data_IF_107908352380
#
_entry.id   IF_107908352380
#
_cell.length_a   1.000
_cell.length_b   1.000
_cell.length_c   1.000
_cell.angle_alpha   90.00
_cell.angle_beta   90.00
_cell.angle_gamma   90.00
#
_symmetry.space_group_name_H-M   'P 1'
#
loop_
_entity.id
_entity.type
_entity.pdbx_description
1 polymer ?
#
# COMPACT_ATOMS: atom_id res chain seq x y z
N UNK A 1 -4.61 -1.00 5.57
CA UNK A 1 -3.71 -2.13 6.19
C UNK A 1 -4.09 -3.25 5.66
N UNK A 2 -2.29 -3.54 5.02
CA UNK A 2 -2.10 -4.37 4.00
C UNK A 2 -2.48 -5.87 4.04
N UNK A 3 -3.33 -6.09 5.33
CA UNK A 3 -4.15 -7.32 4.82
C UNK A 3 -5.35 -6.96 5.52
N UNK A 4 -6.18 -7.30 4.06
CA UNK A 4 -7.57 -7.32 3.75
C UNK A 4 -8.52 -6.61 4.84
N UNK A 5 -8.96 -5.66 4.31
CA UNK A 5 -10.06 -4.74 5.08
C UNK A 5 -11.08 -5.00 4.72
N UNK A 6 -11.37 -5.35 3.30
CA UNK A 6 -12.56 -5.52 2.63
C UNK A 6 -12.99 -6.95 2.13
N UNK A 7 -14.03 -7.55 1.48
CA UNK A 7 -14.43 -8.84 1.63
C UNK A 7 -13.80 -9.60 0.26
N UNK A 8 -12.99 -8.77 -1.03
CA UNK A 8 -12.53 -9.32 -1.75
C UNK A 8 -11.03 -8.12 -1.54
N UNK A 9 -9.80 -8.78 -1.67
CA UNK A 9 -8.35 -8.26 -1.97
C UNK A 9 -8.40 -7.63 -3.40
N UNK A 10 -8.12 -5.87 -3.27
CA UNK A 10 -8.07 -5.79 -4.48
C UNK A 10 -6.23 -6.02 -5.05
N UNK A 11 -6.24 -6.41 -5.87
CA UNK A 11 -4.64 -6.86 -6.69
C UNK A 11 -4.95 -7.26 -8.54
N UNK A 12 -3.78 -7.37 -8.50
CA UNK A 12 -3.61 -7.89 -10.20
C UNK A 12 -3.74 -8.94 -10.31
N UNK A 13 -3.96 -9.46 -11.33
CA UNK A 13 -3.91 -11.22 -12.16
C UNK A 13 -2.50 -10.92 -12.70
N UNK A 14 -1.71 -12.14 -11.96
CA UNK A 14 -0.12 -12.13 -12.36
C UNK A 14 -0.01 -12.68 -13.55
N UNK A 15 -1.47 -13.59 -14.04
CA UNK A 15 -0.61 -14.21 -15.55
C UNK A 15 -1.59 -14.10 -16.43
N UNK A 16 -2.96 -13.16 -16.32
CA UNK A 16 -3.90 -12.48 -17.17
C UNK A 16 -3.13 -11.94 -18.41
N UNK A 17 -2.26 -10.36 -18.07
CA UNK A 17 -1.28 -9.48 -18.77
C UNK A 17 -0.07 -9.11 -17.75
N UNK A 18 0.74 -8.38 -18.56
CA UNK A 18 2.07 -8.06 -18.30
C UNK A 18 1.55 -7.08 -17.32
N UNK A 19 1.93 -6.74 -16.18
CA UNK A 19 1.48 -5.65 -14.90
C UNK A 19 2.42 -4.66 -15.28
N UNK A 20 2.51 -3.44 -16.34
CA UNK A 20 3.27 -2.34 -16.80
C UNK A 20 2.72 -1.39 -15.99
N UNK A 21 3.96 -0.45 -15.91
CA UNK A 21 3.72 1.03 -15.58
C UNK A 21 4.35 2.48 -16.56
N UNK A 22 3.78 3.34 -16.87
CA UNK A 22 3.91 4.09 -17.98
C UNK A 22 3.99 5.13 -17.55
N UNK A 23 5.36 5.62 -17.49
CA UNK A 23 6.02 7.14 -16.98
C UNK A 23 5.34 8.18 -18.02
N UNK A 24 4.52 9.43 -17.86
CA UNK A 24 4.74 10.85 -18.66
C UNK A 24 5.95 11.44 -18.09
N UNK A 25 7.30 11.27 -18.87
CA UNK A 25 8.42 12.20 -18.03
C UNK A 25 8.82 13.49 -18.09
N UNK A 26 7.41 14.46 -18.31
CA UNK A 26 7.20 15.75 -18.36
C UNK A 26 6.77 16.23 -16.74
N UNK A 27 7.76 16.82 -15.83
CA UNK A 27 7.54 17.29 -15.10
C UNK A 27 7.38 18.77 -14.72
N UNK A 28 6.59 19.17 -13.87
CA UNK A 28 6.20 20.54 -13.25
C UNK A 28 7.28 21.41 -12.94
N UNK A 29 7.22 23.12 -12.78
CA UNK A 29 8.16 23.75 -12.12
C UNK A 29 8.59 23.55 -10.77
N UNK A 30 7.55 22.73 -10.00
CA UNK A 30 7.32 21.84 -8.88
C UNK A 30 8.45 21.12 -8.43
N UNK A 31 9.05 20.50 -9.08
CA UNK A 31 9.69 18.81 -9.05
C UNK A 31 10.92 19.57 -9.71
N UNK A 32 11.93 19.32 -8.45
CA UNK A 32 13.51 19.41 -8.99
C UNK A 32 14.49 18.76 -7.98
N UNK A 33 16.04 19.11 -8.58
CA UNK A 33 16.51 17.98 -7.77
C UNK A 33 17.68 17.35 -8.74
N UNK A 34 18.65 16.38 -8.58
CA UNK A 34 19.90 15.56 -9.23
C UNK A 34 19.36 14.67 -10.12
N UNK A 35 18.38 13.33 -9.29
CA UNK A 35 17.82 12.39 -10.06
C UNK A 35 17.13 12.75 -11.07
N UNK A 36 16.64 12.26 -12.29
CA UNK A 36 15.71 12.25 -12.96
C UNK A 36 14.35 11.34 -12.70
N UNK A 37 12.73 11.70 -12.69
CA UNK A 37 11.66 11.35 -12.24
C UNK A 37 11.64 10.15 -12.46
N UNK A 38 11.94 9.52 -14.04
CA UNK A 38 12.34 7.95 -14.73
C UNK A 38 13.01 7.45 -13.36
N UNK A 39 14.09 7.38 -12.84
CA UNK A 39 14.99 6.82 -12.30
C UNK A 39 14.58 6.75 -10.90
N UNK A 40 13.92 7.90 -10.36
CA UNK A 40 12.94 7.98 -8.71
C UNK A 40 11.97 6.99 -9.01
N UNK A 41 10.65 6.46 -9.93
CA UNK A 41 9.68 6.10 -10.20
C UNK A 41 10.44 4.25 -10.26
N UNK A 42 11.45 4.47 -10.81
CA UNK A 42 11.83 2.75 -10.95
C UNK A 42 12.69 2.42 -10.09
N UNK A 43 13.65 3.15 -9.25
CA UNK A 43 13.68 2.55 -8.20
C UNK A 43 12.77 2.02 -6.83
N UNK A 44 11.22 3.16 -7.02
CA UNK A 44 9.92 2.83 -6.30
C UNK A 44 9.41 1.88 -6.10
N UNK A 45 9.21 1.14 -7.60
CA UNK A 45 9.32 -0.04 -8.15
C UNK A 45 9.88 -1.04 -7.67
N UNK A 46 11.34 -0.64 -7.85
CA UNK A 46 12.39 -1.64 -7.37
C UNK A 46 12.46 -2.13 -6.06
N UNK A 47 12.09 -0.95 -5.07
CA UNK A 47 11.66 -1.76 -3.78
C UNK A 47 10.71 -2.44 -3.54
N UNK A 48 9.42 -2.54 -4.77
CA UNK A 48 8.33 -3.46 -4.22
C UNK A 48 8.96 -4.60 -4.86
N UNK A 49 9.23 -4.96 -5.92
CA UNK A 49 9.93 -5.88 -6.36
C UNK A 49 10.69 -6.88 -6.12
N UNK A 50 11.74 -5.93 -5.09
CA UNK A 50 12.74 -7.19 -4.40
C UNK A 50 12.29 -7.31 -2.60
N UNK A 51 11.07 -7.39 -2.63
CA UNK A 51 10.01 -7.83 -1.32
C UNK A 51 10.36 -9.15 -0.90
N UNK A 52 10.52 -9.50 -0.20
CA UNK A 52 11.13 -10.70 0.08
C UNK A 52 9.44 -11.89 -0.01
N UNK A 53 9.93 -13.17 -0.19
CA UNK A 53 8.66 -14.33 -0.14
C UNK A 53 7.29 -13.86 -1.06
N UNK A 54 7.96 -12.71 -2.32
CA UNK A 54 6.91 -11.98 -3.20
C UNK A 54 6.94 -12.41 -4.79
N UNK A 55 6.35 -12.89 -5.05
CA UNK A 55 6.73 -12.96 -6.71
C UNK A 55 5.54 -11.92 -7.65
N UNK A 56 5.97 -10.98 -7.86
CA UNK A 56 5.51 -10.09 -8.70
C UNK A 56 6.36 -9.38 -9.93
N UNK A 57 5.42 -10.07 -11.07
CA UNK A 57 5.95 -9.97 -12.71
C UNK A 57 5.38 -8.41 -13.04
N UNK A 58 5.64 -7.46 -12.76
CA UNK A 58 5.45 -6.21 -12.99
C UNK A 58 7.00 -5.56 -14.00
N UNK A 59 6.63 -4.28 -14.96
CA UNK A 59 8.05 -3.95 -15.34
C UNK A 59 7.72 -2.21 -15.94
N UNK A 60 8.63 -1.83 -16.07
CA UNK A 60 8.45 -0.66 -16.80
C UNK A 60 7.88 -0.79 -18.54
N UNK A 61 6.88 -0.02 -18.69
CA UNK A 61 6.08 -0.33 -20.16
C UNK A 61 6.93 1.73 -20.55
N UNK A 62 6.22 1.16 -22.22
CA UNK A 62 7.03 2.54 -22.93
C UNK A 62 6.19 4.04 -22.25
N UNK A 63 7.26 5.18 -22.45
CA UNK A 63 6.86 5.93 -22.15
C UNK A 63 5.45 6.99 -22.69
N UNK A 64 4.63 7.45 -21.44
CA UNK A 64 3.53 8.22 -22.33
C UNK A 64 4.01 9.25 -22.61
N UNK A 65 3.16 10.14 -23.21
CA UNK A 65 2.93 11.61 -23.45
C UNK A 65 1.51 12.08 -22.63
N UNK A 66 1.01 11.13 -22.35
CA UNK A 66 -0.38 11.70 -21.81
C UNK A 66 -0.34 12.85 -20.65
N UNK A 67 -0.80 13.81 -20.67
CA UNK A 67 -1.00 14.75 -19.67
C UNK A 67 -2.11 15.11 -18.56
N UNK A 68 -2.92 14.46 -18.54
CA UNK A 68 -4.49 14.27 -18.00
C UNK A 68 -5.03 12.64 -17.77
N UNK A 69 -5.07 12.12 -16.19
CA UNK A 69 -5.52 11.06 -15.89
C UNK A 69 -6.95 10.72 -16.73
N UNK A 70 -7.97 11.57 -17.06
CA UNK A 70 -9.47 11.39 -17.42
C UNK A 70 -8.45 11.14 -19.07
N UNK A 71 -7.75 11.01 -19.61
CA UNK A 71 -7.64 10.64 -21.42
C UNK A 71 -6.24 9.74 -21.30
N UNK A 72 -5.80 9.11 -19.83
CA UNK A 72 -5.25 8.04 -19.78
C UNK A 72 -5.72 6.54 -20.84
N UNK A 73 -5.55 5.78 -21.79
CA UNK A 73 -6.03 4.90 -22.22
C UNK A 73 -6.06 4.16 -21.06
N UNK A 74 -7.20 2.90 -21.67
CA UNK A 74 -7.81 2.02 -20.35
C UNK A 74 -6.76 0.89 -19.69
N UNK A 75 -5.82 0.79 -21.34
CA UNK A 75 -4.82 -0.08 -20.94
C UNK A 75 -3.66 0.45 -20.28
N UNK A 76 -3.38 1.31 -19.95
CA UNK A 76 -2.02 2.31 -19.94
C UNK A 76 -2.34 2.33 -18.15
N UNK A 77 -1.19 2.35 -17.65
CA UNK A 77 -1.13 2.45 -16.35
C UNK A 77 -0.50 3.70 -15.86
N UNK A 78 -0.86 5.02 -16.01
CA UNK A 78 -0.41 6.42 -16.07
C UNK A 78 0.47 6.73 -15.00
N UNK A 79 1.95 7.35 -14.74
CA UNK A 79 2.25 7.78 -13.92
C UNK A 79 2.45 9.12 -14.66
N UNK A 80 2.52 10.48 -13.93
CA UNK A 80 2.20 11.58 -14.02
C UNK A 80 2.62 12.81 -13.28
N UNK A 81 3.28 13.61 -12.99
CA UNK A 81 3.59 14.77 -12.60
C UNK A 81 2.96 16.11 -13.04
N UNK A 82 2.07 16.34 -13.98
CA UNK A 82 1.40 17.05 -14.54
C UNK A 82 -0.36 16.93 -14.40
N UNK A 83 -0.91 16.04 -14.44
CA UNK A 83 -2.00 15.89 -14.46
C UNK A 83 -2.88 17.16 -13.23
N UNK A 84 -3.21 18.14 -13.90
CA UNK A 84 -3.90 18.72 -13.62
C UNK A 84 -5.55 18.81 -13.21
N UNK A 85 -5.97 17.59 -13.41
CA UNK A 85 -7.31 16.79 -13.80
C UNK A 85 -7.72 15.91 -12.47
N UNK A 86 -6.18 15.76 -11.90
CA UNK A 86 -7.08 15.17 -10.14
C UNK A 86 -6.96 16.33 -9.54
N UNK A 87 -7.98 16.12 -8.59
CA UNK A 87 -8.57 16.54 -7.45
C UNK A 87 -7.98 16.26 -6.19
N UNK A 88 -6.87 17.09 -5.85
CA UNK A 88 -5.90 16.57 -4.43
C UNK A 88 -6.69 17.75 -3.28
N UNK A 89 -7.70 17.88 -3.44
CA UNK A 89 -8.31 18.82 -1.90
C UNK A 89 -8.50 20.07 -2.38
N UNK A 90 -7.27 21.02 -3.14
CA UNK A 90 -7.13 21.85 -3.53
C UNK A 90 -5.81 22.41 -2.39
N UNK A 91 -4.77 21.93 -1.71
CA UNK A 91 -3.94 22.09 -1.11
C UNK A 91 -2.08 21.30 -1.34
N UNK A 92 -1.95 21.42 -0.16
CA UNK A 92 -0.48 20.77 -0.61
C UNK A 92 -0.72 19.45 0.58
N UNK A 93 -1.77 19.02 1.20
CA UNK A 93 -2.20 17.89 2.52
C UNK A 93 -1.71 16.56 1.60
N UNK A 94 -2.76 16.15 0.83
CA UNK A 94 -2.71 15.41 -0.55
C UNK A 94 -1.30 15.89 -1.02
N UNK A 95 -0.17 14.90 -1.04
CA UNK A 95 0.75 14.65 -2.17
C UNK A 95 0.96 14.00 -3.19
N UNK A 96 0.19 12.90 -3.67
CA UNK A 96 -0.56 12.14 -4.51
C UNK A 96 -1.22 10.94 -4.20
N UNK A 97 -1.86 10.83 -5.50
CA UNK A 97 -3.12 9.61 -5.39
C UNK A 97 -3.09 8.83 -6.55
N UNK A 98 -3.60 7.64 -5.85
CA UNK A 98 -3.30 6.71 -7.03
C UNK A 98 -4.37 5.75 -7.05
N UNK A 99 -5.16 6.22 -8.13
CA UNK A 99 -6.41 5.92 -8.83
C UNK A 99 -6.38 4.34 -9.63
N UNK A 100 -7.00 3.32 -8.60
CA UNK A 100 -7.42 2.03 -9.53
C UNK A 100 -8.79 1.80 -10.10
N UNK A 101 -8.72 1.36 -10.89
CA UNK A 101 -10.04 0.64 -11.65
C UNK A 101 -9.91 -1.06 -11.35
N UNK A 102 -10.98 -1.55 -10.43
CA UNK A 102 -11.42 -2.73 -10.27
C UNK A 102 -12.79 -3.55 -10.62
N UNK A 103 -12.55 -5.07 -10.98
CA UNK A 103 -13.95 -5.27 -11.68
C UNK A 103 -14.64 -6.48 -9.97
N UNK A 104 -15.92 -6.13 -10.16
CA UNK A 104 -16.93 -6.81 -8.84
C UNK A 104 -16.62 -8.61 -9.39
N UNK A 105 -16.50 -8.62 -10.72
CA UNK A 105 -16.30 -10.10 -10.94
C UNK A 105 -15.37 -10.21 -11.94
N UNK A 106 -15.71 -12.22 -12.24
CA UNK A 106 -14.64 -12.35 -13.56
C UNK A 106 -16.08 -12.57 -14.59
N UNK A 107 -14.83 -12.48 -15.77
CA UNK A 107 -15.65 -12.61 -17.08
C UNK A 107 -15.62 -11.20 -17.69
N UNK A 108 -15.68 -10.16 -17.19
CA UNK A 108 -15.75 -8.84 -18.09
C UNK A 108 -14.49 -8.74 -18.98
N UNK A 109 -14.40 -7.44 -19.45
CA UNK A 109 -13.52 -7.03 -19.67
C UNK A 109 -12.01 -6.61 -19.18
N UNK A 110 -10.99 -7.08 -19.82
CA UNK A 110 -9.96 -6.55 -18.72
C UNK A 110 -9.09 -5.35 -18.82
N UNK A 111 -9.43 -5.07 -19.89
CA UNK A 111 -8.73 -3.88 -21.08
C UNK A 111 -7.73 -4.03 -21.62
N UNK A 112 -7.10 -5.75 -21.22
CA UNK A 112 -5.63 -5.67 -22.35
C UNK A 112 -5.95 -7.09 -23.15
N UNK A 113 -7.23 -6.93 -23.59
CA UNK A 113 -7.22 -7.95 -24.70
C UNK A 113 -7.73 -9.51 -24.40
N UNK A 114 -8.09 -9.33 -23.00
CA UNK A 114 -8.24 -10.42 -22.32
C UNK A 114 -9.84 -10.28 -21.44
N UNK A 115 -9.94 -11.61 -20.37
CA UNK A 115 -11.17 -11.10 -19.35
C UNK A 115 -10.94 -11.40 -17.80
N UNK A 116 -11.32 -10.75 -17.21
CA UNK A 116 -11.05 -10.42 -15.70
C UNK A 116 -11.36 -11.76 -15.06
N UNK A 117 -10.80 -12.20 -14.03
CA UNK A 117 -10.64 -13.70 -13.49
C UNK A 117 -10.84 -13.77 -12.44
N UNK A 118 -10.80 -12.68 -11.43
CA UNK A 118 -12.11 -12.98 -9.64
C UNK A 118 -12.40 -11.42 -9.64
N UNK A 119 -13.31 -11.04 -8.54
CA UNK A 119 -13.51 -10.34 -8.70
C UNK A 119 -12.61 -9.31 -7.00
N UNK A 120 -12.47 -7.72 -7.00
CA UNK A 120 -11.33 -7.29 -7.01
C UNK A 120 -10.10 -7.47 -8.04
N UNK A 121 -9.97 -7.82 -9.41
CA UNK A 121 -8.81 -7.56 -10.21
C UNK A 121 -8.88 -6.35 -10.49
N UNK A 122 -7.53 -5.73 -10.04
CA UNK A 122 -6.79 -4.47 -10.70
C UNK A 122 -6.95 -4.41 -12.31
N UNK A 123 -7.46 -3.78 -13.06
CA UNK A 123 -7.40 -3.31 -14.33
C UNK A 123 -6.55 -2.48 -14.94
N UNK A 124 -6.58 -1.22 -14.20
CA UNK A 124 -5.80 0.07 -14.17
C UNK A 124 -5.43 0.54 -12.93
N UNK A 125 -4.21 1.16 -12.76
CA UNK A 125 -3.95 1.92 -11.61
C UNK A 125 -3.14 2.88 -12.63
N UNK A 126 -3.75 4.47 -12.12
CA UNK A 126 -2.79 5.42 -12.24
C UNK A 126 -2.23 6.38 -11.29
N UNK A 127 -1.22 7.02 -10.82
CA UNK A 127 -0.58 7.47 -10.22
C UNK A 127 -0.11 9.11 -10.69
N UNK A 128 -1.16 9.84 -9.60
CA UNK A 128 -1.27 11.24 -10.15
C UNK A 128 -0.14 12.05 -8.92
N UNK A 129 0.91 13.15 -9.37
CA UNK A 129 1.59 13.53 -8.08
C UNK A 129 0.77 15.00 -7.97
N UNK A 130 0.92 15.70 -6.91
CA UNK A 130 0.10 16.97 -7.10
C UNK A 130 1.08 18.13 -7.14
N UNK A 131 0.68 19.02 -8.23
CA UNK A 131 1.91 19.77 -8.80
C UNK A 131 1.88 20.87 -8.06
N UNK A 132 0.79 21.39 -6.89
CA UNK A 132 1.08 22.03 -6.04
C UNK A 132 2.35 22.18 -4.79
N UNK A 133 2.51 20.52 -4.85
CA UNK A 133 3.74 20.45 -3.76
C UNK A 133 5.47 20.40 -4.30
N UNK A 134 6.26 21.28 -3.79
CA UNK A 134 7.40 20.97 -3.81
C UNK A 134 8.11 19.96 -3.53
N UNK A 135 7.92 19.20 -4.50
CA UNK A 135 9.40 17.72 -4.98
C UNK A 135 10.48 17.94 -4.87
N UNK A 136 11.43 17.12 -4.17
CA UNK A 136 12.71 17.05 -4.38
C UNK A 136 13.13 15.54 -4.98
N UNK A 137 14.09 14.95 -5.74
CA UNK A 137 14.07 14.22 -6.48
C UNK A 137 15.74 13.76 -6.35
N UNK A 138 16.28 14.47 -5.02
CA UNK A 138 17.61 14.83 -4.66
C UNK A 138 18.70 15.80 -4.31
N UNK A 139 19.18 16.14 -3.28
CA UNK A 139 19.91 17.21 -3.23
C UNK A 139 19.31 18.79 -3.05
N UNK A 140 18.31 18.55 -2.90
CA UNK A 140 17.19 19.59 -2.64
C UNK A 140 16.41 19.93 -1.30
N UNK A 141 15.15 20.36 -1.02
CA UNK A 141 14.78 20.83 0.53
C UNK A 141 13.22 20.59 -0.09
N UNK A 142 12.56 19.94 -0.50
CA UNK A 142 11.01 19.53 -1.04
C UNK A 142 10.95 17.78 -0.67
N UNK A 143 9.66 17.97 -0.37
CA UNK A 143 9.69 16.58 -0.29
C UNK A 143 10.05 15.51 -1.07
N UNK A 144 10.56 14.26 -0.50
CA UNK A 144 11.50 13.64 -1.51
C UNK A 144 10.52 12.45 -2.08
N UNK A 145 10.35 12.91 -3.15
CA UNK A 145 9.52 12.53 -4.27
C UNK A 145 9.50 10.94 -4.15
N UNK A 146 10.99 10.07 -3.74
CA UNK A 146 10.97 8.57 -3.70
C UNK A 146 10.13 7.98 -2.48
N UNK A 147 9.88 8.96 -1.72
CA UNK A 147 9.47 8.35 -0.31
C UNK A 147 7.85 8.58 -0.77
N UNK A 148 7.23 8.99 -1.53
CA UNK A 148 5.91 9.55 -2.05
C UNK A 148 5.87 8.58 -3.20
N UNK A 149 6.27 8.47 -4.03
CA UNK A 149 6.42 7.58 -5.11
C UNK A 149 6.57 5.68 -4.49
N UNK A 150 7.03 5.99 -3.74
CA UNK A 150 7.13 4.32 -2.70
C UNK A 150 5.98 3.32 -2.36
N UNK A 151 5.29 5.09 -1.56
CA UNK A 151 4.02 4.78 -1.12
C UNK A 151 2.98 4.52 -2.15
N UNK A 152 2.71 5.42 -3.25
CA UNK A 152 1.67 5.28 -4.49
C UNK A 152 1.80 3.86 -5.00
N UNK A 153 3.17 3.42 -5.08
CA UNK A 153 3.67 2.23 -6.04
C UNK A 153 3.05 1.12 -4.85
N UNK A 154 2.72 1.32 -3.81
CA UNK A 154 1.98 -0.16 -2.65
C UNK A 154 0.80 0.08 -3.10
N UNK A 155 -0.29 0.76 -3.27
CA UNK A 155 -1.46 1.36 -3.47
C UNK A 155 -1.40 0.93 -5.17
N UNK A 156 -0.75 1.19 -5.98
CA UNK A 156 -0.49 0.15 -7.09
C UNK A 156 -0.51 -1.21 -7.37
N UNK A 157 -0.10 -1.94 -6.58
CA UNK A 157 0.05 -3.26 -6.22
C UNK A 157 -1.80 -3.73 -5.55
N UNK A 158 -2.18 -3.12 -5.04
CA UNK A 158 -3.27 -2.81 -4.24
C UNK A 158 -3.23 -3.18 -2.56
N UNK A 159 -2.27 -2.26 -2.41
CA UNK A 159 -2.09 -1.96 -0.64
C UNK A 159 -3.12 -1.00 -0.40
N UNK A 160 -3.46 -0.64 1.33
CA UNK A 160 -4.02 0.04 1.86
C UNK A 160 -3.22 0.71 2.75
N UNK A 161 -3.27 1.64 3.35
CA UNK A 161 -2.99 2.52 4.46
C UNK A 161 -2.46 1.27 5.27
N UNK A 162 -1.59 1.24 6.03
CA UNK A 162 -0.87 0.67 7.11
C UNK A 162 -1.10 1.89 8.38
N UNK A 163 -1.59 1.56 9.56
CA UNK A 163 -1.13 2.30 10.50
C UNK A 163 -0.33 1.75 11.72
N UNK A 164 0.41 1.25 10.89
CA UNK A 164 2.02 0.97 11.28
C UNK A 164 2.88 2.31 11.19
N UNK A 165 3.20 2.89 12.36
CA UNK A 165 3.72 4.41 11.55
C UNK A 165 4.91 4.28 10.80
N UNK A 166 6.31 2.72 10.91
CA UNK A 166 7.26 2.65 10.08
C UNK A 166 7.11 1.89 9.03
N UNK A 167 5.53 1.37 8.41
CA UNK A 167 5.52 1.22 7.29
C UNK A 167 5.28 2.14 6.40
N UNK A 168 5.87 1.99 5.11
CA UNK A 168 5.81 2.38 4.21
C UNK A 168 4.84 3.15 3.11
N UNK A 169 3.38 2.26 4.19
CA UNK A 169 2.04 2.64 3.58
C UNK A 169 1.21 3.28 4.63
N UNK A 170 2.03 3.85 5.36
CA UNK A 170 1.15 4.66 6.54
C UNK A 170 1.20 6.15 5.93
N UNK A 171 0.17 6.39 5.70
CA UNK A 171 -0.64 7.61 5.25
C UNK A 171 -0.26 9.09 5.51
N UNK A 172 0.64 9.08 6.38
CA UNK A 172 1.43 10.74 6.34
C UNK A 172 3.26 10.29 5.92
N UNK A 173 3.16 10.82 5.23
CA UNK A 173 5.26 11.13 4.17
C UNK A 173 5.74 11.60 5.66
N UNK A 174 6.82 10.96 5.95
CA UNK A 174 7.89 11.47 6.74
C UNK A 174 9.09 12.13 5.13
N UNK A 175 10.19 12.83 5.78
CA UNK A 175 10.67 13.10 5.24
C UNK A 175 11.72 12.00 4.04
N UNK A 176 11.88 10.88 4.85
CA UNK A 176 12.44 10.15 4.41
C UNK A 176 12.10 8.77 4.47
N UNK A 177 11.47 7.87 3.19
CA UNK A 177 11.20 6.26 4.46
C UNK A 177 10.94 5.74 2.84
N UNK A 178 11.74 5.50 1.96
CA UNK A 178 12.11 4.39 0.97
C UNK A 178 12.13 2.88 1.00
N UNK A 179 12.17 2.23 2.56
CA UNK A 179 12.69 0.93 2.83
C UNK A 179 11.51 0.10 3.26
N UNK A 180 10.98 -0.85 2.59
CA UNK A 180 9.69 -1.38 3.25
C UNK A 180 9.90 -2.16 5.08
N UNK A 181 8.76 -1.86 5.35
CA UNK A 181 8.68 -2.71 6.83
C UNK A 181 8.24 -4.33 6.87
N UNK A 182 8.22 -4.48 7.50
CA UNK A 182 7.04 -5.64 7.89
C UNK A 182 5.68 -5.78 7.37
N UNK A 183 5.11 -4.93 8.32
CA UNK A 183 3.71 -4.75 7.76
C UNK A 183 3.42 -4.97 6.08
N UNK A 184 4.39 -3.59 5.71
CA UNK A 184 4.74 -3.87 4.23
C UNK A 184 5.16 -5.37 3.11
N UNK A 185 5.86 -5.60 4.02
CA UNK A 185 6.45 -7.28 3.49
C UNK A 185 5.15 -8.17 3.39
N UNK A 186 4.77 -7.62 4.78
CA UNK A 186 3.16 -9.34 4.66
C UNK A 186 2.44 -8.64 4.15
N UNK A 187 2.29 -7.35 3.73
CA UNK A 187 1.09 -7.20 3.49
C UNK A 187 1.37 -7.72 1.49
N UNK A 188 2.66 -7.19 0.80
CA UNK A 188 2.54 -7.62 -0.97
C UNK A 188 2.40 -9.16 -1.13
N UNK A 189 3.65 -9.54 0.21
CA UNK A 189 3.34 -11.26 -0.20
C UNK A 189 2.06 -12.03 0.36
N UNK A 190 1.17 -11.44 0.80
CA UNK A 190 -0.01 -12.01 1.25
C UNK A 190 -1.18 -11.74 -0.35
N UNK A 191 -0.89 -10.56 -1.04
CA UNK A 191 -1.06 -10.42 -2.45
C UNK A 191 -0.61 -11.31 -3.85
N UNK A 192 1.09 -11.41 -3.61
CA UNK A 192 1.25 -12.27 -4.41
C UNK A 192 2.59 -13.13 -4.29
N UNK A 193 2.00 -14.09 -3.64
CA UNK A 193 3.45 -15.14 -2.81
C UNK A 193 4.22 -15.75 -3.34
N UNK A 194 5.09 -15.55 -3.43
CA UNK A 194 6.09 -16.82 -3.93
C UNK A 194 5.77 -17.88 -3.72
N UNK A 195 6.22 -19.16 -4.73
CA UNK A 195 5.70 -20.48 -4.52
C UNK A 195 6.76 -21.20 -3.47
N UNK A 196 8.09 -20.71 -3.26
CA UNK A 196 8.77 -20.76 -2.37
C UNK A 196 9.56 -19.82 -1.59
N UNK A 197 9.11 -20.03 -0.67
CA UNK A 197 9.38 -18.75 0.81
C UNK A 197 10.76 -18.55 0.96
N UNK A 198 11.50 -17.37 0.70
CA UNK A 198 12.45 -16.73 1.46
C UNK A 198 13.05 -16.90 2.67
N UNK A 199 12.10 -16.83 3.36
CA UNK A 199 11.96 -17.06 5.04
C UNK A 199 10.16 -17.70 5.12
N UNK A 200 10.22 -18.47 5.96
CA UNK A 200 9.02 -19.32 6.51
C UNK A 200 8.04 -18.22 7.55
N UNK A 201 7.01 -18.22 7.16
CA UNK A 201 6.29 -17.43 8.03
C UNK A 201 5.23 -18.06 8.73
N UNK A 202 4.57 -17.41 9.98
CA UNK A 202 3.82 -17.90 10.18
C UNK A 202 2.46 -17.17 10.35
N UNK A 203 1.44 -17.13 11.61
CA UNK A 203 0.41 -16.17 11.74
C UNK A 203 0.19 -16.05 13.34
N UNK A 204 -0.77 -15.05 13.68
CA UNK A 204 -1.02 -14.47 15.09
C UNK A 204 -2.56 -14.41 14.86
N UNK A 205 -3.42 -14.89 15.35
CA UNK A 205 -4.99 -14.67 15.63
C UNK A 205 -5.41 -15.08 17.09
N UNK A 206 -6.35 -13.94 17.45
CA UNK A 206 -6.84 -14.14 18.67
C UNK A 206 -8.33 -13.36 18.12
N UNK A 207 -8.82 -12.86 19.93
CA UNK A 207 -9.96 -11.81 19.49
C UNK A 207 -9.86 -10.34 20.37
N UNK A 208 -10.31 -9.83 20.22
CA UNK A 208 -9.99 -8.60 21.16
C UNK A 208 -11.54 -8.51 21.48
N UNK A 209 -11.44 -8.20 22.96
CA UNK A 209 -12.98 -7.83 23.60
C UNK A 209 -12.85 -6.92 24.44
N UNK A 210 -13.98 -5.80 24.76
CA UNK A 210 -14.11 -5.01 25.67
C UNK A 210 -15.38 -5.77 26.76
N UNK A 211 -15.31 -5.53 28.33
CA UNK A 211 -16.42 -6.28 28.96
C UNK A 211 -17.03 -7.74 27.92
N UNK A 212 -16.41 -8.43 27.41
CA UNK A 212 -16.91 -9.17 27.21
C UNK A 212 -17.27 -9.36 25.67
N UNK A 213 -17.50 -7.99 25.41
CA UNK A 213 -18.14 -8.00 23.86
C UNK A 213 -16.95 -7.66 22.78
N UNK A 214 -17.20 -7.99 21.60
CA UNK A 214 -16.35 -8.28 20.68
C UNK A 214 -16.04 -6.73 20.33
N UNK A 215 -14.95 -5.69 19.85
CA UNK A 215 -14.33 -4.62 19.49
C UNK A 215 -13.71 -4.85 17.99
N UNK A 216 -14.88 -4.08 17.33
CA UNK A 216 -14.37 -4.26 16.03
C UNK A 216 -13.72 -2.54 15.47
N UNK A 217 -12.72 -3.00 14.95
CA UNK A 217 -11.92 -1.61 14.27
C UNK A 217 -10.70 -1.64 15.20
N UNK A 218 -10.51 -2.30 16.19
CA UNK A 218 -9.63 -2.34 17.04
C UNK A 218 -8.12 -2.62 16.22
N UNK A 219 -6.69 -1.85 16.29
CA UNK A 219 -5.40 -1.92 15.58
C UNK A 219 -4.98 -3.02 16.69
N UNK A 220 -4.71 -4.21 15.92
CA UNK A 220 -3.62 -5.24 16.40
C UNK A 220 -2.19 -5.48 16.08
N UNK A 221 -1.34 -5.13 17.13
CA UNK A 221 0.23 -4.67 16.63
C UNK A 221 0.97 -6.15 17.10
N UNK A 222 1.33 -7.25 16.14
CA UNK A 222 2.51 -7.75 17.00
C UNK A 222 4.22 -7.24 16.75
N UNK A 223 4.26 -6.71 17.96
CA UNK A 223 5.80 -6.42 18.10
C UNK A 223 6.86 -7.34 18.04
N UNK A 224 7.74 -7.23 17.46
CA UNK A 224 8.87 -8.30 17.72
C UNK A 224 9.89 -8.18 18.83
N UNK A 225 10.15 -9.26 19.49
CA UNK A 225 11.03 -8.77 20.75
C UNK A 225 12.25 -8.49 20.45
N UNK A 226 13.25 -8.79 19.46
CA UNK A 226 14.28 -9.09 19.00
C UNK A 226 14.84 -7.35 17.80
N UNK A 227 15.79 -7.08 17.67
CA UNK A 227 15.62 -6.28 16.63
C UNK A 227 16.99 -6.93 15.36
N UNK A 228 17.05 -8.38 15.39
CA UNK A 228 17.73 -9.12 13.95
C UNK A 228 16.91 -8.87 12.67
N UNK A 229 17.72 -9.35 11.98
CA UNK A 229 16.54 -8.72 10.43
C UNK A 229 16.42 -10.79 10.26
N UNK A 230 15.13 -10.46 10.08
CA UNK A 230 14.13 -12.11 9.70
C UNK A 230 14.43 -11.95 8.12
N UNK A 231 14.91 -11.12 7.27
CA UNK A 231 14.82 -11.53 6.05
C UNK A 231 16.59 -11.70 5.71
N UNK A 232 17.15 -12.40 6.23
CA UNK A 232 18.88 -12.85 5.77
C UNK A 232 18.62 -12.28 4.12
N UNK A 233 19.89 -11.32 4.19
CA UNK A 233 19.90 -10.86 2.68
C UNK A 233 19.17 -9.98 2.02
N UNK A 234 18.33 -9.39 2.72
CA UNK A 234 17.30 -8.29 2.76
C UNK A 234 17.00 -7.17 3.03
N UNK A 235 17.09 -5.74 3.30
CA UNK A 235 17.44 -4.55 3.56
C UNK A 235 16.01 -4.59 4.19
N UNK A 236 15.07 -5.16 5.51
CA UNK A 236 13.79 -5.16 6.02
C UNK A 236 14.34 -5.28 7.11
N UNK A 237 14.17 -4.28 8.28
CA UNK A 237 14.39 -4.47 9.67
C UNK A 237 13.22 -4.45 10.36
N UNK A 238 13.27 -5.63 11.28
CA UNK A 238 12.47 -5.76 12.53
C UNK A 238 11.40 -4.75 12.63
N UNK A 239 9.78 -5.05 12.65
CA UNK A 239 9.12 -3.69 13.20
C UNK A 239 7.63 -4.13 13.25
N UNK A 240 7.22 -3.43 13.59
CA UNK A 240 5.82 -4.01 13.99
C UNK A 240 5.02 -4.44 12.54
N UNK A 241 3.98 -5.17 12.80
CA UNK A 241 2.87 -5.59 11.86
C UNK A 241 1.42 -5.78 12.66
N UNK A 242 1.14 -5.48 11.27
CA UNK A 242 -0.54 -4.51 12.08
C UNK A 242 -1.79 -5.21 11.43
N UNK A 243 -3.21 -5.48 12.50
CA UNK A 243 -3.98 -5.73 11.86
C UNK A 243 -5.58 -5.15 12.71
N UNK A 244 -6.70 -4.89 11.53
CA UNK A 244 -7.62 -4.74 12.69
C UNK A 244 -8.62 -6.11 12.67
N UNK A 245 -9.22 -5.63 13.71
CA UNK A 245 -10.02 -6.57 14.04
C UNK A 245 -11.43 -6.48 13.31
N UNK A 246 -12.31 -8.44 13.09
CA UNK A 246 -13.40 -7.87 12.29
C UNK A 246 -14.72 -7.32 13.78
N UNK A 247 -15.61 -7.64 12.82
CA UNK A 247 -17.25 -7.01 13.38
C UNK A 247 -17.52 -8.37 14.63
N UNK A 248 -16.73 -9.64 14.59
CA UNK A 248 -16.42 -10.40 15.91
C UNK A 248 -15.23 -10.28 17.05
N UNK A 249 -14.84 -9.20 16.77
CA UNK A 249 -13.29 -9.02 17.43
C UNK A 249 -12.25 -10.09 17.04
N UNK A 250 -12.25 -11.03 16.42
CA UNK A 250 -11.29 -11.49 15.74
C UNK A 250 -10.32 -10.76 15.00
N UNK A 251 -9.02 -11.18 14.90
CA UNK A 251 -8.26 -10.74 14.35
C UNK A 251 -7.19 -12.09 14.28
N UNK A 252 -6.40 -11.81 12.64
CA UNK A 252 -5.26 -12.43 12.10
C UNK A 252 -4.27 -11.79 11.34
N UNK A 253 -2.74 -12.13 12.01
CA UNK A 253 -2.08 -11.32 11.54
C UNK A 253 -1.37 -12.09 10.77
N UNK A 254 -1.56 -12.46 9.15
CA UNK A 254 -0.54 -13.22 9.01
C UNK A 254 1.03 -13.02 8.12
N UNK A 255 2.17 -13.86 7.61
CA UNK A 255 3.55 -13.59 6.93
C UNK A 255 3.85 -13.16 8.08
N UNK A 256 3.69 -13.59 8.99
CA UNK A 256 4.62 -13.17 10.41
C UNK A 256 5.79 -13.56 10.40
N UNK A 257 6.98 -13.25 10.40
CA UNK A 257 8.72 -14.13 10.16
C UNK A 257 8.91 -14.59 11.95
N UNK A 258 9.48 -15.74 11.93
CA UNK A 258 10.02 -16.31 13.32
C UNK A 258 10.48 -15.13 14.50
N UNK A 259 9.89 -15.45 15.17
CA UNK A 259 10.40 -14.38 16.54
C UNK A 259 9.37 -14.66 17.67
N UNK A 260 9.61 -14.25 18.62
CA UNK A 260 8.89 -13.76 19.69
C UNK A 260 8.06 -12.30 20.03
N UNK A 261 6.65 -12.12 19.74
CA UNK A 261 6.51 -11.23 19.74
C UNK A 261 5.50 -10.62 21.05
N UNK A 262 5.32 -9.18 21.24
CA UNK A 262 4.89 -8.82 22.05
C UNK A 262 3.49 -8.39 21.47
N UNK A 263 2.09 -8.53 22.08
CA UNK A 263 1.16 -8.13 21.15
C UNK A 263 0.15 -6.57 21.78
N UNK A 264 -0.36 -6.25 20.91
CA UNK A 264 -0.73 -4.96 21.39
C UNK A 264 -2.07 -4.83 20.78
N UNK A 265 -2.96 -4.31 21.44
CA UNK A 265 -4.68 -4.07 20.93
C UNK A 265 -4.88 -2.52 20.99
N UNK A 266 -4.82 -1.37 20.35
CA UNK A 266 -5.09 0.02 20.12
C UNK A 266 -6.25 0.55 19.59
N UNK A 267 -7.17 1.79 20.25
CA UNK A 267 -7.92 2.45 19.33
C UNK A 267 -7.08 2.66 17.94
N UNK A 268 -7.99 2.74 16.98
CA UNK A 268 -7.32 3.44 15.95
C UNK A 268 -7.67 4.92 16.06
N UNK A 269 -6.88 6.02 16.46
CA UNK A 269 -7.18 7.32 16.69
C UNK A 269 -6.12 8.57 15.99
N UNK A 270 -5.84 8.21 14.68
CA UNK A 270 -5.59 8.91 14.06
C UNK A 270 -3.53 9.00 14.02
N UNK A 271 -3.63 8.54 12.69
CA UNK A 271 -3.54 9.77 11.71
C UNK A 271 -4.50 8.91 10.75
N UNK A 272 -4.30 7.05 10.92
CA UNK A 272 -5.76 6.63 10.23
C UNK A 272 -6.91 6.93 10.86
N UNK A 273 -8.12 6.95 10.43
CA UNK A 273 -9.53 7.65 10.40
C UNK A 273 -10.24 6.89 9.68
N UNK A 274 -11.55 6.68 10.34
CA UNK A 274 -12.70 6.53 9.85
C UNK A 274 -12.94 6.78 8.00
N UNK A 275 -11.93 7.51 7.32
CA UNK A 275 -12.00 7.74 5.99
C UNK A 275 -11.24 6.70 5.30
N UNK A 276 -10.35 6.42 6.28
CA UNK A 276 -9.05 5.52 5.86
C UNK A 276 -9.77 3.47 5.66
N UNK A 277 -10.58 3.43 5.99
CA UNK A 277 -11.47 2.08 6.58
C UNK A 277 -12.97 2.19 5.95
N UNK A 278 -12.79 2.73 4.06
CA UNK A 278 -14.14 2.86 3.69
C UNK A 278 -15.13 1.59 3.50
N UNK A 279 -13.94 0.45 3.57
CA UNK A 279 -14.89 -0.85 3.99
C UNK A 279 -15.57 -1.18 4.85
N UNK A 280 -15.74 -0.88 5.77
CA UNK A 280 -16.11 -0.99 6.83
C UNK A 280 -17.92 -0.68 6.35
N UNK A 281 -18.11 0.21 5.84
CA UNK A 281 -19.63 -0.21 4.95
C UNK A 281 -20.14 -1.42 4.48
N UNK A 282 -19.13 -2.27 4.61
CA UNK A 282 -19.27 -3.55 3.76
C UNK A 282 -19.82 -4.72 4.53
N UNK A 283 -19.07 -4.23 5.77
CA UNK A 283 -19.52 -5.13 7.34
C UNK A 283 -20.58 -4.11 7.81
N UNK A 284 -21.36 -3.51 7.25
CA UNK A 284 -22.89 -2.33 8.05
C UNK A 284 -22.03 -1.83 9.37
N UNK A 285 -21.02 -1.33 9.19
CA UNK A 285 -20.16 -0.27 10.19
C UNK A 285 -20.24 0.97 9.48
N UNK A 286 -20.39 2.32 10.60
CA UNK A 286 -20.11 3.81 10.37
C UNK A 286 -18.89 4.21 10.82
N UNK A 287 -18.10 3.48 11.67
CA UNK A 287 -17.01 3.81 12.37
C UNK A 287 -15.86 2.86 12.50
N UNK A 288 -14.81 2.78 13.27
CA UNK A 288 -14.29 1.93 13.88
C UNK A 288 -14.28 2.60 15.68
N UNK A 289 -14.31 1.25 16.46
CA UNK A 289 -14.61 1.89 17.48
C UNK A 289 -13.25 2.35 18.27
N UNK A 290 -13.14 3.18 18.87
CA UNK A 290 -12.28 4.74 19.33
C UNK A 290 -12.18 4.18 20.93
N UNK A 291 -12.98 3.86 21.80
CA UNK A 291 -13.54 4.45 22.77
C UNK A 291 -12.82 3.09 23.90
N UNK A 292 -11.29 2.94 24.08
CA UNK A 292 -10.95 2.05 24.50
C UNK A 292 -9.55 2.78 24.67
N UNK A 293 -8.71 1.82 25.81
CA UNK A 293 -7.20 2.43 25.95
C UNK A 293 -6.33 1.40 25.84
N UNK A 294 -5.40 1.34 25.07
CA UNK A 294 -4.18 0.54 24.57
C UNK A 294 -4.09 -0.74 25.82
N UNK A 295 -3.44 -1.97 25.65
CA UNK A 295 -3.37 -3.20 26.00
C UNK A 295 -2.33 -4.00 25.48
N UNK A 296 -1.72 -4.53 26.36
CA UNK A 296 -0.59 -5.64 25.77
C UNK A 296 -0.71 -7.10 26.36
N UNK A 297 -0.46 -7.66 25.75
CA UNK A 297 -0.31 -9.83 26.08
C UNK A 297 0.94 -10.25 25.51
#
# INVERSE_FOLDING_TARGET
MPQFTGSNAQKWSTSSFPIQWNINPTIGSNVSGSTPVTTVINNSFATWLAAPNTTLPASQGASSSVTSESSSPKDVNLICFVCSDVDFGGGTDTLAETITTTTDGAGGDDYHGGSTQFAGQIIKADIAFNPAVQFDTGGGTGQDLQTVATHEVGHFFGLDHSAVISAVMYPTAPTLLTTLSYDDVAGISLLYPQSTQDVATGTISGTVTLNGSPVFGAHVVANSTTSANAYSGFNVRKSPIGILTLTDGTYTINQVPPDSYLVIAEPLDLPVSNSDVSWASEFGQGAVQTNFTTRWH
#
